data_IF_284111874562
#
_entry.id   IF_284111874562
#
_cell.length_a   1.000
_cell.length_b   1.000
_cell.length_c   1.000
_cell.angle_alpha   90.00
_cell.angle_beta   90.00
_cell.angle_gamma   90.00
#
_symmetry.space_group_name_H-M   'P 1'
#
loop_
_entity.id
_entity.type
_entity.pdbx_description
1 polymer ?
#
# COMPACT_ATOMS: atom_id res chain seq x y z
N UNK A 1 -9.32 35.22 2.21
CA UNK A 1 -10.06 34.93 3.48
C UNK A 1 -11.15 34.47 2.54
N UNK A 2 -12.26 33.29 3.17
CA UNK A 2 -13.77 33.02 2.31
C UNK A 2 -14.84 32.93 3.20
N UNK A 3 -15.87 32.58 3.22
CA UNK A 3 -17.17 32.25 4.12
C UNK A 3 -16.75 30.93 4.84
N UNK A 4 -17.10 31.00 6.02
CA UNK A 4 -17.26 29.50 6.52
C UNK A 4 -18.94 28.96 6.36
N UNK A 5 -19.90 29.33 5.86
CA UNK A 5 -21.10 28.93 5.93
C UNK A 5 -21.00 27.72 4.44
N UNK A 6 -21.00 26.58 4.58
CA UNK A 6 -21.38 25.73 3.45
C UNK A 6 -21.94 26.07 2.47
N UNK A 7 -23.85 26.74 2.90
CA UNK A 7 -24.28 26.69 1.97
C UNK A 7 -24.42 27.99 1.43
N UNK A 8 -23.21 29.09 1.78
CA UNK A 8 -22.69 30.25 0.79
C UNK A 8 -22.31 29.64 -0.32
N UNK A 9 -22.89 30.85 -1.25
CA UNK A 9 -22.01 30.80 -2.80
C UNK A 9 -20.38 30.73 -3.03
N UNK A 10 -19.94 31.64 -2.25
CA UNK A 10 -18.77 31.70 -1.89
C UNK A 10 -17.98 31.07 -0.56
N UNK A 11 -18.57 29.92 -0.24
CA UNK A 11 -18.04 29.25 0.38
C UNK A 11 -16.73 28.51 -0.21
N UNK A 12 -15.50 28.50 0.80
CA UNK A 12 -14.55 27.97 0.04
C UNK A 12 -13.95 28.86 -1.00
N UNK A 13 -14.68 29.60 -1.70
CA UNK A 13 -14.07 30.91 -2.52
C UNK A 13 -12.80 31.71 -1.56
N UNK A 14 -11.50 31.60 -2.15
CA UNK A 14 -10.21 32.84 -1.23
C UNK A 14 -10.80 34.57 -2.23
N UNK A 15 -10.54 35.59 -1.83
CA UNK A 15 -10.66 36.75 -2.77
C UNK A 15 -11.51 37.48 -3.33
N UNK A 16 -13.04 36.55 -2.85
CA UNK A 16 -14.32 37.34 -3.49
C UNK A 16 -15.00 38.33 -3.15
N UNK A 17 -14.06 39.23 -2.53
CA UNK A 17 -14.82 40.73 -1.71
C UNK A 17 -15.55 40.48 -0.49
N UNK A 18 -16.01 39.65 -0.48
CA UNK A 18 -17.51 39.86 -0.07
C UNK A 18 -17.94 39.13 1.37
N UNK A 19 -16.62 40.06 2.57
CA UNK A 19 -16.53 39.75 3.55
C UNK A 19 -16.26 41.21 4.01
N UNK A 20 -16.67 41.53 4.88
CA UNK A 20 -16.63 42.83 5.78
C UNK A 20 -16.43 42.74 7.27
N UNK A 21 -15.12 42.90 7.65
CA UNK A 21 -14.85 43.34 9.31
C UNK A 21 -15.59 44.09 9.64
N UNK A 22 -16.57 43.82 10.98
CA UNK A 22 -17.58 45.16 11.26
C UNK A 22 -17.15 44.90 13.07
N UNK A 23 -16.50 44.20 13.45
CA UNK A 23 -16.06 44.06 15.05
C UNK A 23 -14.33 43.68 15.40
N UNK A 24 -14.35 43.58 16.28
CA UNK A 24 -13.08 43.02 17.26
C UNK A 24 -13.28 42.89 18.62
N UNK A 25 -12.83 41.89 19.12
CA UNK A 25 -12.71 41.17 20.74
C UNK A 25 -11.37 41.24 21.10
N UNK A 26 -11.40 41.36 22.48
CA UNK A 26 -10.26 41.12 23.07
C UNK A 26 -9.43 39.62 23.56
N UNK A 27 -8.32 39.10 23.55
CA UNK A 27 -8.50 37.61 23.80
C UNK A 27 -6.96 37.89 24.74
N UNK A 28 -6.52 36.35 25.36
CA UNK A 28 -5.52 36.63 26.28
C UNK A 28 -3.92 36.70 25.44
N UNK A 29 -4.32 36.58 24.08
CA UNK A 29 -3.29 36.91 23.01
C UNK A 29 -3.46 38.11 21.75
N UNK A 30 -4.15 38.61 22.70
CA UNK A 30 -4.34 39.94 21.69
C UNK A 30 -6.35 40.33 21.01
N UNK A 31 -6.19 41.75 20.45
CA UNK A 31 -7.03 41.69 19.60
C UNK A 31 -7.54 41.21 18.71
N UNK A 32 -8.81 40.44 18.37
CA UNK A 32 -9.00 39.57 16.95
C UNK A 32 -10.26 40.47 15.88
N UNK A 33 -10.19 40.21 14.92
CA UNK A 33 -11.34 40.83 14.41
C UNK A 33 -12.78 39.72 14.33
N UNK A 34 -13.55 40.31 13.64
CA UNK A 34 -15.09 39.66 13.77
C UNK A 34 -15.26 40.28 12.23
N UNK A 35 -15.63 39.12 11.36
CA UNK A 35 -15.88 39.40 10.29
C UNK A 35 -17.55 38.81 9.85
N UNK A 36 -18.46 39.64 8.70
CA UNK A 36 -19.56 39.14 8.25
C UNK A 36 -19.36 39.35 6.75
N UNK A 37 -20.07 37.87 6.28
CA UNK A 37 -20.22 37.72 4.94
C UNK A 37 -21.28 38.57 4.27
N UNK A 38 -21.14 39.42 3.00
CA UNK A 38 -22.24 40.23 2.79
C UNK A 38 -23.41 38.99 1.60
N UNK A 39 -23.26 38.08 1.44
CA UNK A 39 -23.64 37.53 0.74
C UNK A 39 -24.79 36.91 1.39
N UNK A 40 -24.14 35.79 2.86
CA UNK A 40 -25.31 35.20 3.64
C UNK A 40 -25.44 35.61 5.04
N UNK A 41 -24.93 36.76 5.06
CA UNK A 41 -25.45 37.44 6.62
C UNK A 41 -24.41 36.28 7.84
N UNK A 42 -23.81 35.77 7.68
CA UNK A 42 -23.02 34.56 8.41
C UNK A 42 -21.74 35.51 9.31
N UNK A 43 -22.30 35.87 10.37
CA UNK A 43 -20.74 36.48 11.00
C UNK A 43 -20.16 35.39 11.81
N UNK A 44 -18.11 35.84 11.49
CA UNK A 44 -17.57 34.77 12.39
C UNK A 44 -15.89 35.50 12.60
N UNK A 45 -15.08 34.71 13.85
CA UNK A 45 -14.10 35.61 14.26
C UNK A 45 -13.16 35.34 13.15
N UNK A 46 -12.06 36.40 13.02
CA UNK A 46 -10.74 35.90 12.32
C UNK A 46 -10.03 34.77 12.23
N UNK A 47 -10.61 34.27 13.50
CA UNK A 47 -9.72 32.99 13.07
C UNK A 47 -10.33 31.33 12.85
N UNK A 48 -11.91 31.76 12.75
CA UNK A 48 -12.93 30.95 11.97
C UNK A 48 -12.07 30.37 10.67
N UNK A 49 -11.94 31.00 10.20
CA UNK A 49 -11.08 31.75 8.72
C UNK A 49 -10.06 30.44 8.24
N UNK A 50 -9.10 30.14 9.35
CA UNK A 50 -7.70 28.99 9.57
C UNK A 50 -7.39 28.09 10.12
N UNK A 51 -6.40 26.91 10.07
CA UNK A 51 -6.50 25.61 10.59
C UNK A 51 -6.26 26.08 12.04
N UNK A 52 -6.39 27.29 12.68
CA UNK A 52 -6.14 27.62 13.80
C UNK A 52 -7.32 27.61 14.74
N UNK A 53 -8.42 27.25 14.29
CA UNK A 53 -9.80 27.46 14.80
C UNK A 53 -10.19 26.51 15.76
N UNK A 54 -10.28 26.87 16.80
CA UNK A 54 -10.23 26.18 18.11
C UNK A 54 -9.08 25.69 18.75
N UNK A 55 -7.98 25.74 18.44
CA UNK A 55 -6.59 25.55 19.08
C UNK A 55 -6.45 26.89 19.85
N UNK A 56 -6.43 25.97 21.26
CA UNK A 56 -4.94 26.53 22.47
C UNK A 56 -3.64 26.64 21.89
N UNK A 57 -3.39 26.65 20.93
CA UNK A 57 -1.82 26.73 20.49
C UNK A 57 -1.35 28.32 20.08
N UNK A 58 0.01 28.77 19.88
CA UNK A 58 0.58 29.90 19.72
C UNK A 58 0.92 29.63 18.25
N UNK A 59 0.16 30.24 17.09
CA UNK A 59 -0.24 30.58 15.86
C UNK A 59 1.51 30.32 15.29
N UNK A 60 2.54 31.49 15.56
CA UNK A 60 3.84 31.36 15.73
C UNK A 60 5.01 30.27 15.76
N UNK A 61 4.16 29.11 16.89
CA UNK A 61 4.30 28.09 16.88
C UNK A 61 4.12 26.85 15.82
N UNK A 62 2.87 27.29 15.84
CA UNK A 62 2.05 26.38 15.04
C UNK A 62 3.03 26.31 13.22
N UNK A 63 3.03 27.82 12.90
CA UNK A 63 3.37 27.95 11.67
C UNK A 63 4.50 27.42 11.33
N UNK A 64 5.28 27.72 12.33
CA UNK A 64 6.55 27.33 12.60
C UNK A 64 7.01 25.41 11.96
N UNK A 65 6.06 25.18 12.98
CA UNK A 65 6.02 23.45 12.88
C UNK A 65 5.12 22.87 11.55
N UNK A 66 4.61 23.85 10.52
CA UNK A 66 3.81 23.68 9.18
C UNK A 66 5.01 23.85 8.55
N UNK A 67 5.60 25.32 8.26
CA UNK A 67 6.87 25.30 7.26
C UNK A 67 8.08 24.45 7.63
N UNK A 68 8.16 24.33 8.81
CA UNK A 68 9.18 22.74 8.66
C UNK A 68 9.23 21.72 7.98
N UNK A 69 7.76 21.32 8.41
CA UNK A 69 7.19 20.29 7.63
C UNK A 69 7.60 20.16 5.94
N UNK A 70 7.00 21.56 5.74
CA UNK A 70 6.93 21.45 4.38
C UNK A 70 8.37 22.05 3.80
N UNK A 71 9.23 21.98 4.33
CA UNK A 71 10.96 22.06 4.01
C UNK A 71 11.46 20.29 4.34
N UNK A 72 10.41 19.25 4.88
CA UNK A 72 10.66 17.90 4.66
C UNK A 72 11.36 17.53 6.13
N UNK A 73 10.99 18.27 6.95
CA UNK A 73 11.59 17.97 8.54
C UNK A 73 11.06 17.08 8.49
N UNK A 74 11.44 15.87 9.80
CA UNK A 74 10.28 14.82 10.16
C UNK A 74 10.14 15.13 11.05
N UNK A 75 8.60 14.36 12.47
CA UNK A 75 7.94 15.15 13.12
C UNK A 75 8.81 14.79 14.24
N UNK A 76 9.64 13.68 14.53
CA UNK A 76 10.69 13.77 15.47
C UNK A 76 11.66 14.59 15.41
N UNK A 77 11.97 15.65 14.67
CA UNK A 77 13.04 16.20 14.55
C UNK A 77 12.29 17.21 15.12
N UNK A 78 11.22 17.45 14.22
CA UNK A 78 10.54 19.10 15.13
C UNK A 78 10.09 19.11 16.36
N UNK A 79 9.87 17.58 17.10
CA UNK A 79 9.53 17.79 17.95
C UNK A 79 10.26 17.43 18.94
N UNK A 80 12.17 17.29 19.00
CA UNK A 80 12.86 17.31 19.57
C UNK A 80 13.27 19.03 19.77
N UNK A 81 13.26 19.22 18.79
CA UNK A 81 13.78 20.47 18.76
C UNK A 81 13.42 22.14 18.75
N UNK A 82 11.70 21.98 18.91
CA UNK A 82 10.77 23.00 19.36
C UNK A 82 10.13 22.92 20.56
N UNK A 83 10.53 21.60 21.17
CA UNK A 83 10.65 21.08 22.78
C UNK A 83 8.81 20.81 22.80
N UNK A 84 8.26 20.04 21.49
CA UNK A 84 6.85 19.71 21.50
C UNK A 84 6.29 18.67 21.69
N UNK A 85 5.42 17.79 22.49
CA UNK A 85 5.00 16.51 22.19
C UNK A 85 4.96 16.13 20.66
N UNK A 86 5.33 14.86 20.73
CA UNK A 86 5.39 14.45 19.19
C UNK A 86 3.78 14.64 18.59
N UNK A 87 2.86 13.99 19.36
CA UNK A 87 1.58 14.12 19.49
C UNK A 87 1.08 15.17 19.09
N UNK A 88 1.59 16.46 19.54
CA UNK A 88 1.66 17.53 19.19
C UNK A 88 1.91 18.31 17.86
N UNK A 89 2.60 18.45 17.12
CA UNK A 89 3.07 18.23 16.23
C UNK A 89 2.22 17.23 15.13
N UNK A 90 2.02 16.22 15.20
CA UNK A 90 1.55 15.15 14.58
C UNK A 90 -0.07 15.95 14.47
N UNK A 91 -0.82 16.43 15.58
CA UNK A 91 -1.95 16.88 15.52
C UNK A 91 -2.57 18.32 14.67
N UNK A 92 -1.02 19.22 14.65
CA UNK A 92 -0.76 20.04 14.04
C UNK A 92 -0.84 19.62 12.30
N UNK A 93 -0.04 19.14 12.30
CA UNK A 93 0.29 18.48 11.22
C UNK A 93 -0.86 18.14 10.12
N UNK A 94 -1.52 16.86 10.32
CA UNK A 94 -2.75 16.07 9.91
C UNK A 94 -4.04 17.68 10.30
N UNK A 95 -4.30 18.57 11.00
CA UNK A 95 -5.37 19.39 10.96
C UNK A 95 -4.94 20.36 9.49
N UNK A 96 -3.63 20.54 9.31
CA UNK A 96 -3.26 21.17 8.16
C UNK A 96 -3.13 20.89 6.96
N UNK A 97 -3.13 19.25 6.78
CA UNK A 97 -3.28 18.45 5.76
C UNK A 97 -4.25 18.36 4.90
N UNK A 98 -5.47 18.04 6.09
CA UNK A 98 -6.69 17.49 5.83
C UNK A 98 -7.25 19.01 4.98
N UNK A 99 -6.71 20.19 5.43
CA UNK A 99 -7.36 21.93 5.26
C UNK A 99 -6.78 22.16 3.44
N UNK A 100 -5.69 21.47 2.93
CA UNK A 100 -5.46 22.15 1.77
C UNK A 100 -4.85 23.08 1.57
N UNK A 101 -3.78 23.51 2.40
CA UNK A 101 -3.24 24.97 2.68
C UNK A 101 -1.15 25.19 2.66
N UNK A 102 -1.04 23.54 2.54
CA UNK A 102 0.26 23.68 1.96
C UNK A 102 0.80 23.45 0.67
N UNK A 103 0.72 24.45 -0.41
CA UNK A 103 1.54 24.72 -1.90
C UNK A 103 3.12 24.35 -1.31
N UNK A 104 3.30 22.97 -1.39
CA UNK A 104 4.57 22.27 -1.57
C UNK A 104 4.95 23.00 -3.05
N UNK A 105 6.55 23.93 -2.87
CA UNK A 105 7.47 24.39 -3.31
C UNK A 105 7.73 23.70 -4.79
N UNK A 106 7.43 21.86 -5.01
CA UNK A 106 7.28 20.83 -5.83
C UNK A 106 5.56 20.65 -6.16
N UNK A 107 5.11 21.66 -6.99
CA UNK A 107 4.14 20.49 -7.26
C UNK A 107 3.39 18.89 -7.59
N UNK A 108 4.30 17.97 -6.86
CA UNK A 108 4.14 17.08 -6.95
C UNK A 108 3.62 16.09 -6.38
N UNK A 109 2.31 16.06 -7.02
CA UNK A 109 1.52 15.10 -6.43
C UNK A 109 2.07 13.99 -6.01
N UNK A 110 1.70 13.53 -4.82
CA UNK A 110 2.19 12.21 -4.17
C UNK A 110 1.80 11.01 -4.87
N UNK A 111 0.57 11.02 -5.51
CA UNK A 111 -0.45 9.77 -6.65
C UNK A 111 -0.10 10.47 -8.11
N UNK A 112 1.13 10.23 -8.71
CA UNK A 112 1.17 10.28 -9.64
C UNK A 112 0.95 8.46 -10.20
N UNK A 113 0.41 8.08 -11.69
CA UNK A 113 -0.34 6.93 -11.74
C UNK A 113 0.60 6.00 -11.87
N UNK A 114 0.28 4.86 -11.44
CA UNK A 114 0.98 3.24 -11.65
C UNK A 114 0.56 3.11 -13.61
N UNK A 115 1.82 2.53 -13.82
CA UNK A 115 1.86 2.21 -14.87
C UNK A 115 0.42 1.22 -15.26
N UNK A 116 -0.89 1.64 -16.03
CA UNK A 116 -1.67 0.62 -15.77
C UNK A 116 -1.36 -0.24 -17.33
N UNK A 117 -1.33 -1.57 -16.60
CA UNK A 117 -1.27 -2.64 -17.41
C UNK A 117 -2.28 -2.77 -18.52
N UNK A 118 -3.36 -2.77 -18.14
CA UNK A 118 -4.74 -2.32 -19.09
C UNK A 118 -4.62 -1.41 -19.93
N UNK A 119 -3.85 -0.42 -19.99
CA UNK A 119 -3.73 0.70 -20.93
C UNK A 119 -2.67 0.72 -22.03
N UNK A 120 -1.70 0.15 -21.48
CA UNK A 120 -0.66 0.35 -22.52
C UNK A 120 -0.52 -0.57 -23.35
N UNK A 121 -0.95 -0.35 -24.73
CA UNK A 121 -0.29 -0.81 -26.43
C UNK A 121 1.38 -0.46 -26.57
N UNK A 122 1.99 0.12 -25.26
CA UNK A 122 3.15 0.68 -25.47
C UNK A 122 3.91 -0.94 -25.27
N UNK A 123 5.17 -0.44 -26.26
CA UNK A 123 5.88 -1.77 -26.52
C UNK A 123 7.05 -1.55 -25.28
N UNK A 124 7.61 -2.77 -24.68
CA UNK A 124 8.08 -2.66 -23.47
C UNK A 124 9.54 -1.66 -23.67
N UNK A 125 10.33 -1.27 -24.52
CA UNK A 125 11.43 -0.63 -25.02
C UNK A 125 10.59 0.89 -24.64
N UNK A 126 9.27 1.28 -24.76
CA UNK A 126 8.84 2.54 -25.01
C UNK A 126 8.91 2.82 -23.38
N UNK A 127 7.94 1.77 -22.71
CA UNK A 127 7.75 1.46 -20.99
C UNK A 127 9.25 2.46 -20.18
N UNK A 128 10.28 1.04 -20.70
CA UNK A 128 11.74 1.08 -20.28
C UNK A 128 12.24 2.64 -19.93
N UNK A 129 12.31 3.21 -21.35
CA UNK A 129 12.47 4.83 -21.53
C UNK A 129 11.94 5.44 -20.61
N UNK A 130 10.54 5.35 -20.25
CA UNK A 130 9.73 6.04 -19.37
C UNK A 130 10.38 5.78 -17.76
N UNK A 131 10.59 4.65 -17.75
CA UNK A 131 11.04 4.28 -16.54
C UNK A 131 12.39 5.27 -15.82
N UNK A 132 13.58 5.26 -17.15
CA UNK A 132 14.59 5.28 -16.70
C UNK A 132 14.28 7.69 -16.65
N UNK A 133 13.27 8.20 -17.27
CA UNK A 133 13.23 9.55 -17.06
C UNK A 133 12.80 9.33 -16.17
N UNK A 134 11.66 8.76 -15.23
CA UNK A 134 10.67 8.55 -14.36
C UNK A 134 11.84 8.82 -12.96
N UNK A 135 13.07 7.58 -13.18
CA UNK A 135 14.31 7.13 -11.80
C UNK A 135 14.90 8.40 -11.60
N UNK A 136 14.89 9.41 -12.75
CA UNK A 136 15.81 10.72 -12.58
C UNK A 136 14.96 11.67 -12.15
N UNK A 137 14.17 11.91 -12.44
CA UNK A 137 12.89 12.69 -11.86
C UNK A 137 12.53 12.37 -10.13
N UNK A 138 12.64 11.60 -9.93
CA UNK A 138 12.78 11.14 -8.20
C UNK A 138 13.78 11.04 -7.53
N UNK A 139 14.84 11.41 -8.51
CA UNK A 139 16.07 11.15 -7.77
C UNK A 139 16.76 10.24 -7.00
N UNK A 140 16.36 8.93 -7.84
CA UNK A 140 16.42 7.50 -7.18
C UNK A 140 18.12 7.49 -7.73
N UNK A 141 18.38 7.00 -6.13
CA UNK A 141 19.93 6.61 -6.04
C UNK A 141 20.24 5.00 -6.15
N UNK A 142 19.30 4.32 -5.74
CA UNK A 142 19.74 2.32 -5.84
C UNK A 142 18.30 2.19 -6.48
N UNK A 143 17.97 0.85 -7.52
CA UNK A 143 16.82 0.19 -7.54
C UNK A 143 16.79 -1.42 -7.14
N UNK A 144 15.82 -1.86 -6.57
CA UNK A 144 16.04 -3.22 -5.95
C UNK A 144 15.40 -3.80 -6.97
N UNK A 145 15.66 -4.73 -7.76
CA UNK A 145 15.41 -5.52 -8.72
C UNK A 145 14.95 -6.83 -7.65
N UNK A 146 13.52 -6.71 -7.59
CA UNK A 146 12.89 -7.85 -6.85
C UNK A 146 12.17 -8.95 -7.38
N UNK A 147 12.04 -10.25 -7.29
CA UNK A 147 11.80 -11.76 -7.61
C UNK A 147 11.33 -12.39 -6.45
N UNK A 148 10.19 -13.98 -7.12
CA UNK A 148 9.84 -14.65 -6.07
C UNK A 148 10.52 -15.85 -6.39
N UNK A 149 10.45 -16.61 -5.08
CA UNK A 149 11.49 -18.18 -5.03
C UNK A 149 9.92 -18.91 -5.04
N UNK A 150 10.24 -20.24 -5.27
CA UNK A 150 9.49 -21.12 -4.98
C UNK A 150 8.16 -21.41 -4.03
N UNK A 151 8.77 -20.63 -2.73
CA UNK A 151 8.76 -20.73 -1.37
C UNK A 151 7.58 -19.26 -1.28
N UNK A 152 7.40 -18.53 -2.28
CA UNK A 152 6.99 -17.23 -1.99
C UNK A 152 7.39 -16.23 -1.68
N UNK A 153 8.79 -16.79 -0.87
CA UNK A 153 10.12 -15.51 -0.28
C UNK A 153 10.21 -14.55 -1.61
N UNK A 154 9.97 -13.09 -1.27
CA UNK A 154 10.70 -12.06 -2.13
C UNK A 154 12.14 -12.20 -2.15
N UNK A 155 12.99 -12.30 -3.02
CA UNK A 155 14.60 -11.77 -3.19
C UNK A 155 14.61 -10.93 -3.52
N UNK A 156 15.84 -10.50 -2.99
CA UNK A 156 16.34 -8.91 -4.10
C UNK A 156 17.70 -8.86 -4.68
N UNK A 157 18.05 -8.09 -5.77
CA UNK A 157 19.17 -7.53 -6.48
C UNK A 157 19.17 -6.13 -6.05
N UNK A 158 20.59 -5.50 -5.43
CA UNK A 158 20.35 -4.08 -5.81
C UNK A 158 20.94 -3.50 -6.46
N UNK A 159 20.86 -2.58 -7.28
CA UNK A 159 21.60 -2.10 -8.38
C UNK A 159 22.00 -0.20 -8.22
N UNK A 160 23.03 0.03 -8.58
CA UNK A 160 22.85 1.93 -8.54
C UNK A 160 22.07 1.81 -9.70
N UNK A 161 21.31 3.18 -9.56
CA UNK A 161 20.28 3.50 -10.83
C UNK A 161 21.09 3.79 -11.88
N UNK A 162 22.63 4.29 -11.93
CA UNK A 162 23.24 4.43 -13.48
C UNK A 162 23.06 3.10 -14.08
N UNK A 163 22.95 1.95 -13.24
CA UNK A 163 22.93 0.58 -13.94
C UNK A 163 21.76 0.12 -14.68
N UNK A 164 20.57 1.34 -14.38
CA UNK A 164 19.18 0.87 -14.71
C UNK A 164 18.59 0.22 -16.33
N UNK A 165 19.58 1.14 -17.12
CA UNK A 165 19.83 1.10 -18.46
C UNK A 165 19.84 -0.20 -19.17
N UNK A 166 21.21 -0.78 -18.35
CA UNK A 166 21.85 -1.84 -18.68
C UNK A 166 20.75 -3.24 -18.41
N UNK A 167 20.55 -2.85 -17.15
CA UNK A 167 19.84 -3.89 -16.70
C UNK A 167 18.49 -4.04 -17.43
N UNK A 168 17.59 -2.45 -18.23
CA UNK A 168 16.57 -3.31 -19.21
C UNK A 168 16.84 -3.77 -20.00
N UNK A 169 18.36 -3.61 -20.86
CA UNK A 169 18.74 -4.15 -22.38
C UNK A 169 19.33 -5.21 -22.20
N UNK A 170 20.13 -5.95 -21.32
CA UNK A 170 20.87 -7.44 -21.09
C UNK A 170 19.69 -7.93 -19.85
N UNK A 171 19.77 -7.34 -19.25
CA UNK A 171 19.34 -8.50 -17.56
C UNK A 171 20.28 -7.84 -16.65
N UNK A 172 19.95 -8.54 -15.67
CA UNK A 172 21.43 -8.65 -14.06
C UNK A 172 21.38 -9.91 -13.70
N UNK A 173 22.26 -10.69 -13.85
CA UNK A 173 23.29 -12.33 -13.45
C UNK A 173 22.88 -11.95 -12.09
N UNK A 174 22.67 -13.09 -11.64
CA UNK A 174 22.55 -13.60 -10.44
C UNK A 174 22.75 -14.93 -10.16
N UNK A 175 23.54 -15.17 -8.71
CA UNK A 175 23.47 -16.89 -8.40
C UNK A 175 22.11 -17.20 -8.02
N UNK A 176 21.55 -18.31 -9.04
CA UNK A 176 20.26 -19.44 -8.74
C UNK A 176 20.39 -20.05 -7.67
N UNK A 177 21.70 -20.46 -7.72
CA UNK A 177 22.23 -21.88 -6.90
C UNK A 177 21.62 -21.44 -5.66
N UNK A 178 22.11 -20.41 -5.22
CA UNK A 178 21.15 -19.62 -3.74
C UNK A 178 19.63 -19.09 -3.26
N UNK A 179 18.87 -19.95 -4.66
CA UNK A 179 17.23 -20.17 -4.38
C UNK A 179 16.82 -20.99 -4.40
N UNK A 180 15.91 -20.78 -3.04
CA UNK A 180 15.80 -22.46 -2.54
C UNK A 180 14.56 -23.21 -4.20
N UNK A 181 14.70 -23.80 -4.56
CA UNK A 181 13.68 -24.46 -5.41
C UNK A 181 14.34 -24.25 -6.90
N UNK A 182 15.13 -23.35 -6.98
CA UNK A 182 15.73 -23.10 -8.72
C UNK A 182 16.75 -24.23 -9.25
N UNK A 183 17.33 -24.90 -8.50
CA UNK A 183 18.05 -26.16 -9.18
C UNK A 183 19.27 -26.71 -8.25
N UNK A 184 19.76 -27.83 -8.31
CA UNK A 184 20.72 -28.51 -8.47
C UNK A 184 22.21 -27.99 -8.82
N UNK A 185 22.91 -27.24 -8.11
CA UNK A 185 24.43 -26.71 -8.71
C UNK A 185 24.61 -27.05 -9.85
N UNK A 186 24.37 -27.54 -10.97
CA UNK A 186 24.96 -27.45 -12.33
C UNK A 186 24.03 -25.97 -13.31
N UNK A 187 23.30 -25.40 -12.70
CA UNK A 187 22.62 -24.04 -13.64
C UNK A 187 22.50 -22.89 -12.49
N UNK A 188 23.93 -22.46 -12.04
CA UNK A 188 24.02 -21.31 -11.07
C UNK A 188 23.85 -20.08 -11.94
N UNK A 189 24.00 -19.76 -13.22
CA UNK A 189 24.13 -18.20 -13.63
C UNK A 189 22.24 -18.21 -14.43
N UNK A 190 21.69 -17.37 -13.77
CA UNK A 190 20.44 -16.83 -14.28
C UNK A 190 20.81 -15.47 -14.65
N UNK A 191 19.61 -14.67 -15.10
CA UNK A 191 19.15 -13.65 -15.39
C UNK A 191 18.24 -12.91 -14.93
N UNK A 192 17.91 -11.72 -13.81
CA UNK A 192 17.03 -11.01 -13.83
C UNK A 192 16.27 -9.94 -15.04
N UNK A 193 15.20 -10.17 -15.54
CA UNK A 193 14.79 -9.09 -16.77
C UNK A 193 13.15 -8.39 -15.94
N UNK A 194 13.98 -7.00 -15.44
CA UNK A 194 13.06 -5.75 -14.99
C UNK A 194 12.07 -5.58 -15.78
N UNK A 195 10.89 -6.10 -15.44
CA UNK A 195 9.25 -5.22 -16.09
C UNK A 195 9.57 -4.08 -15.20
N UNK A 196 9.03 -3.12 -16.51
CA UNK A 196 9.31 -1.73 -16.22
C UNK A 196 7.74 -0.83 -15.67
N UNK A 197 6.48 -1.88 -16.02
CA UNK A 197 5.40 -1.60 -15.29
C UNK A 197 5.30 -1.80 -13.95
N UNK A 198 5.82 -2.54 -13.73
CA UNK A 198 6.49 -2.80 -12.10
C UNK A 198 7.20 -1.61 -10.74
N UNK A 199 7.57 -0.63 -11.62
CA UNK A 199 8.69 0.24 -11.16
C UNK A 199 7.41 1.35 -10.01
N UNK A 200 8.28 1.24 -8.92
CA UNK A 200 7.34 2.27 -7.80
C UNK A 200 8.72 2.53 -6.71
N UNK A 201 8.78 4.07 -6.43
CA UNK A 201 9.46 4.36 -5.65
C UNK A 201 8.65 4.01 -3.57
N UNK A 202 10.12 3.41 -3.42
CA UNK A 202 9.64 2.98 -1.59
C UNK A 202 9.47 3.91 -0.64
N UNK A 203 8.68 4.52 -0.09
CA UNK A 203 8.09 5.54 0.40
C UNK A 203 8.90 6.42 1.81
N UNK A 204 9.25 4.28 2.29
CA UNK A 204 9.67 4.44 4.02
C UNK A 204 11.36 4.78 3.89
N UNK A 205 12.28 5.29 2.86
CA UNK A 205 13.44 5.01 3.23
C UNK A 205 13.74 6.88 2.77
N UNK A 206 14.48 7.50 3.69
CA UNK A 206 14.40 8.66 2.94
C UNK A 206 15.54 9.51 4.23
N UNK A 207 16.71 9.28 3.75
CA UNK A 207 18.07 10.75 4.14
C UNK A 207 19.09 10.18 2.85
N UNK A 208 18.44 11.47 1.62
CA UNK A 208 19.54 11.05 0.99
C UNK A 208 19.54 10.34 -0.07
N UNK A 209 19.12 9.25 0.16
CA UNK A 209 19.13 7.85 -0.78
C UNK A 209 17.77 7.30 -0.62
N UNK A 210 16.89 7.75 -1.99
CA UNK A 210 15.97 7.42 -2.34
C UNK A 210 15.91 5.99 -3.28
N UNK A 211 15.02 5.02 -3.14
CA UNK A 211 15.29 3.64 -3.70
C UNK A 211 13.65 3.38 -4.18
N UNK A 212 13.82 3.19 -5.58
CA UNK A 212 12.81 2.53 -6.45
C UNK A 212 12.88 0.74 -6.24
N UNK A 213 12.03 0.24 -6.69
CA UNK A 213 11.70 -0.96 -7.55
C UNK A 213 10.78 -1.29 -8.56
N UNK A 214 11.65 -2.58 -9.06
CA UNK A 214 11.13 -3.27 -9.93
C UNK A 214 11.06 -4.87 -9.91
N UNK A 215 10.06 -5.35 -10.13
CA UNK A 215 9.85 -6.45 -10.00
C UNK A 215 10.43 -7.39 -11.51
N UNK A 216 11.36 -8.74 -11.56
CA UNK A 216 11.93 -9.24 -12.30
C UNK A 216 11.47 -10.52 -12.73
N UNK A 217 11.07 -10.99 -13.94
CA UNK A 217 10.91 -12.45 -13.78
C UNK A 217 12.35 -12.97 -14.41
N UNK A 218 12.76 -13.98 -13.93
CA UNK A 218 13.84 -15.00 -13.81
C UNK A 218 13.69 -15.62 -15.30
N UNK A 219 14.96 -15.47 -16.02
CA UNK A 219 15.68 -16.05 -17.07
C UNK A 219 16.67 -16.96 -17.26
N UNK A 220 16.46 -17.81 -18.17
CA UNK A 220 17.77 -18.72 -18.45
C UNK A 220 18.99 -17.93 -19.00
N UNK A 221 20.49 -18.39 -19.29
CA UNK A 221 21.43 -18.02 -19.90
C UNK A 221 21.09 -18.04 -21.19
N UNK A 222 20.71 -18.86 -21.58
CA UNK A 222 20.27 -18.37 -23.77
C UNK A 222 18.87 -18.09 -23.64
N UNK A 223 18.52 -17.07 -22.81
CA UNK A 223 17.29 -16.11 -22.83
C UNK A 223 15.68 -16.62 -22.65
N UNK A 224 15.85 -17.59 -22.27
CA UNK A 224 14.17 -18.69 -22.19
C UNK A 224 13.58 -17.92 -20.79
N UNK A 225 12.39 -17.86 -20.46
CA UNK A 225 11.74 -17.96 -19.28
C UNK A 225 12.30 -19.33 -18.40
N UNK A 226 11.87 -18.80 -16.87
CA UNK A 226 12.74 -20.15 -16.27
C UNK A 226 11.89 -20.57 -15.69
N UNK A 227 11.74 -22.09 -15.98
CA UNK A 227 10.45 -22.91 -15.54
C UNK A 227 9.92 -23.28 -14.12
N UNK A 228 10.95 -22.54 -13.22
CA UNK A 228 10.90 -22.83 -11.44
C UNK A 228 10.31 -21.58 -11.22
N UNK A 229 10.38 -20.23 -12.10
CA UNK A 229 9.96 -19.20 -11.80
C UNK A 229 8.28 -18.81 -11.75
N UNK A 230 7.82 -18.09 -10.58
CA UNK A 230 6.34 -18.55 -10.23
C UNK A 230 5.45 -17.56 -11.04
N UNK A 231 6.05 -16.25 -11.52
CA UNK A 231 5.43 -15.56 -12.23
C UNK A 231 5.26 -15.37 -13.68
N UNK A 232 6.64 -16.24 -13.88
CA UNK A 232 6.68 -16.59 -15.05
C UNK A 232 5.20 -17.79 -15.49
N UNK A 233 5.53 -18.92 -14.81
CA UNK A 233 4.45 -20.05 -14.48
C UNK A 233 2.88 -19.24 -14.65
N UNK A 234 2.60 -18.07 -13.74
CA UNK A 234 1.21 -17.50 -13.74
C UNK A 234 0.85 -16.93 -14.88
N UNK A 235 2.39 -16.41 -15.69
CA UNK A 235 2.13 -15.69 -16.99
C UNK A 235 1.72 -16.40 -18.13
N UNK A 236 2.29 -18.06 -17.86
CA UNK A 236 1.60 -19.27 -18.67
C UNK A 236 0.12 -19.19 -18.90
N UNK A 237 -0.25 -19.50 -17.55
CA UNK A 237 -1.65 -19.71 -17.44
C UNK A 237 -2.78 -18.86 -17.76
N UNK A 238 -2.05 -17.60 -17.91
CA UNK A 238 -2.90 -16.18 -18.14
C UNK A 238 -3.27 -16.16 -19.49
N UNK A 239 -2.42 -16.78 -20.30
CA UNK A 239 -2.48 -16.68 -21.70
C UNK A 239 -3.16 -17.79 -21.85
N UNK A 240 -3.27 -18.83 -21.38
CA UNK A 240 -3.73 -20.31 -21.46
C UNK A 240 -5.54 -19.57 -21.12
N UNK A 241 -5.81 -18.65 -20.24
CA UNK A 241 -7.16 -18.36 -19.87
C UNK A 241 -7.31 -16.94 -20.89
N UNK A 242 -6.39 -16.53 -20.93
CA UNK A 242 -6.98 -15.37 -22.74
C UNK A 242 -7.30 -16.17 -23.83
N UNK A 243 -6.57 -16.94 -24.02
CA UNK A 243 -6.57 -17.80 -25.50
C UNK A 243 -8.55 -18.45 -25.58
N UNK A 244 -9.32 -18.95 -24.16
CA UNK A 244 -10.32 -19.37 -23.79
C UNK A 244 -11.15 -17.99 -23.87
N UNK A 245 -10.68 -16.67 -24.21
CA UNK A 245 -11.62 -15.49 -24.15
C UNK A 245 -12.08 -14.76 -22.64
N UNK A 246 -10.90 -15.28 -21.42
CA UNK A 246 -11.20 -14.67 -20.29
C UNK A 246 -10.04 -13.94 -20.00
N UNK A 247 -10.14 -13.03 -18.86
CA UNK A 247 -9.57 -11.94 -18.17
C UNK A 247 -9.81 -12.50 -16.58
N UNK A 248 -8.43 -13.32 -15.88
CA UNK A 248 -8.54 -13.36 -14.42
C UNK A 248 -8.30 -12.48 -13.49
N UNK A 249 -9.14 -12.23 -12.75
CA UNK A 249 -8.82 -11.23 -11.51
C UNK A 249 -8.94 -11.92 -10.40
N UNK A 250 -8.18 -11.30 -9.37
CA UNK A 250 -8.17 -11.23 -8.25
C UNK A 250 -8.03 -10.28 -7.03
N UNK A 251 -8.72 -10.23 -6.20
CA UNK A 251 -9.02 -9.85 -5.05
C UNK A 251 -8.27 -10.58 -3.26
N UNK A 252 -7.03 -10.36 -3.00
CA UNK A 252 -7.05 -11.25 -2.09
C UNK A 252 -7.13 -9.92 -0.57
N UNK A 253 -7.45 -10.97 0.68
CA UNK A 253 -7.54 -10.35 2.06
C UNK A 253 -6.45 -10.59 2.66
N UNK A 254 -5.66 -10.31 3.09
CA UNK A 254 -3.91 -10.71 3.29
C UNK A 254 -4.34 -10.38 5.56
N UNK A 255 -4.61 -11.23 6.22
CA UNK A 255 -4.15 -11.23 7.60
C UNK A 255 -2.95 -11.69 7.96
N UNK A 256 -2.88 -11.07 9.33
CA UNK A 256 -1.52 -10.81 9.95
C UNK A 256 -1.29 -10.59 11.34
N UNK A 257 -0.42 -11.37 11.97
CA UNK A 257 -0.45 -10.89 13.26
C UNK A 257 0.77 -9.38 13.33
N UNK A 258 0.62 -8.67 14.23
CA UNK A 258 1.81 -8.18 14.94
C UNK A 258 2.31 -8.58 16.28
N UNK A 259 3.45 -8.91 16.40
CA UNK A 259 3.95 -9.31 17.64
C UNK A 259 5.02 -8.16 18.09
N UNK A 260 4.89 -8.20 19.77
CA UNK A 260 6.06 -7.69 20.09
C UNK A 260 7.35 -7.96 20.45
N UNK A 261 7.99 -6.48 19.93
CA UNK A 261 9.90 -7.38 20.49
C UNK A 261 10.51 -6.98 21.74
N UNK A 262 11.19 -7.91 22.22
CA UNK A 262 11.70 -7.52 23.63
C UNK A 262 13.16 -7.60 23.57
N UNK A 263 13.68 -6.29 23.51
CA UNK A 263 15.28 -6.16 23.08
C UNK A 263 15.66 -6.38 22.03
N UNK A 264 14.65 -6.25 20.78
CA UNK A 264 15.27 -6.26 19.54
C UNK A 264 14.70 -7.94 18.89
N UNK A 265 14.21 -9.10 20.13
CA UNK A 265 14.07 -10.90 19.51
C UNK A 265 12.48 -10.77 19.68
N UNK A 266 11.80 -11.01 18.55
CA UNK A 266 10.46 -11.60 18.22
C UNK A 266 10.16 -12.21 19.42
N UNK A 267 8.50 -11.49 20.18
CA UNK A 267 8.22 -12.91 21.29
C UNK A 267 6.86 -13.01 20.48
N UNK A 268 6.11 -14.07 21.23
CA UNK A 268 4.94 -15.05 20.88
C UNK A 268 3.73 -14.15 21.62
N UNK A 269 3.97 -12.76 22.02
CA UNK A 269 3.29 -12.03 22.94
C UNK A 269 2.21 -10.78 22.01
N UNK A 270 1.24 -11.28 21.50
CA UNK A 270 0.54 -9.81 20.62
C UNK A 270 0.92 -8.63 21.06
N UNK A 271 0.64 -7.62 19.71
CA UNK A 271 0.98 -6.15 19.95
C UNK A 271 -0.11 -5.63 20.83
N UNK A 272 -1.27 -6.26 21.21
CA UNK A 272 -2.64 -5.86 21.61
C UNK A 272 -3.83 -6.71 21.88
N UNK A 273 -4.79 -6.55 22.60
CA UNK A 273 -5.80 -7.66 22.48
C UNK A 273 -6.83 -7.19 22.19
N UNK A 274 -7.44 -6.34 21.11
CA UNK A 274 -8.13 -5.77 20.02
C UNK A 274 -9.16 -7.30 19.58
N UNK A 275 -10.44 -7.25 19.59
CA UNK A 275 -10.83 -8.15 18.75
C UNK A 275 -11.65 -7.42 17.07
N UNK A 276 -12.45 -8.09 16.49
CA UNK A 276 -12.95 -8.02 15.37
C UNK A 276 -13.92 -6.54 15.49
N UNK A 277 -13.37 -5.29 14.46
CA UNK A 277 -13.58 -4.37 14.53
C UNK A 277 -13.54 -3.36 15.87
N UNK A 278 -12.68 -3.65 16.90
CA UNK A 278 -12.41 -3.12 18.45
C UNK A 278 -12.31 -1.33 18.00
N UNK A 279 -12.53 -0.71 18.68
CA UNK A 279 -12.13 0.90 18.84
C UNK A 279 -10.67 0.97 19.50
N UNK A 280 -10.09 1.83 18.62
CA UNK A 280 -8.86 2.16 19.03
C UNK A 280 -8.17 2.05 20.45
N UNK A 281 -9.42 2.52 21.76
CA UNK A 281 -8.97 2.03 22.92
C UNK A 281 -8.90 0.65 23.69
N UNK A 282 -8.79 -0.06 22.49
CA UNK A 282 -8.19 -1.71 22.35
C UNK A 282 -7.53 -2.01 21.53
N UNK A 283 -7.63 -1.43 20.38
CA UNK A 283 -6.62 -1.62 18.71
C UNK A 283 -5.52 -0.37 19.15
N UNK A 284 -4.33 -0.86 19.76
CA UNK A 284 -3.23 0.02 19.61
C UNK A 284 -2.52 -0.19 18.27
N UNK A 285 -2.83 -0.64 17.24
CA UNK A 285 -2.19 -0.89 16.12
C UNK A 285 -2.71 0.12 15.12
N UNK A 286 -3.85 1.07 15.34
CA UNK A 286 -4.21 1.61 14.54
C UNK A 286 -2.98 2.42 13.67
N UNK A 287 -2.42 3.27 14.41
CA UNK A 287 -1.23 4.17 13.76
C UNK A 287 -0.89 3.57 12.54
N UNK A 288 -0.09 1.87 13.12
CA UNK A 288 0.23 0.98 12.50
C UNK A 288 -0.19 0.82 11.21
N UNK A 289 -1.33 0.50 10.86
CA UNK A 289 -2.63 0.25 10.11
C UNK A 289 -2.45 2.02 9.18
N UNK A 290 -2.37 2.59 9.34
CA UNK A 290 -2.38 4.02 8.65
C UNK A 290 -1.33 4.16 8.18
N UNK A 291 -0.70 3.94 8.70
CA UNK A 291 1.32 4.27 8.08
C UNK A 291 1.13 2.95 7.33
N UNK A 292 0.78 2.13 6.91
CA UNK A 292 0.85 0.89 5.82
C UNK A 292 -0.01 1.13 5.26
N UNK A 293 -0.86 1.83 5.25
CA UNK A 293 -2.06 2.24 4.34
C UNK A 293 -1.14 3.70 3.63
N UNK A 294 -0.58 4.04 3.88
CA UNK A 294 -0.30 5.62 3.26
C UNK A 294 1.09 5.23 2.43
N UNK A 295 1.95 4.24 3.19
CA UNK A 295 2.74 3.31 2.36
C UNK A 295 2.16 2.83 1.04
N UNK A 296 0.99 2.00 1.05
CA UNK A 296 0.54 1.47 -0.47
C UNK A 296 -0.12 2.78 -1.45
N UNK A 297 -0.63 3.53 -0.74
CA UNK A 297 -1.23 4.44 -1.46
C UNK A 297 0.03 5.00 -2.42
N UNK A 298 1.32 5.50 -1.25
CA UNK A 298 2.46 6.50 -2.15
C UNK A 298 2.82 5.44 -2.93
N UNK A 299 2.57 4.05 -3.10
CA UNK A 299 2.97 3.31 -4.30
C UNK A 299 1.86 2.54 -5.08
N UNK A 300 0.98 3.25 -5.35
CA UNK A 300 -0.41 3.56 -5.86
C UNK A 300 -0.61 2.12 -5.82
N UNK A 301 -1.75 1.36 -4.74
CA UNK A 301 -2.25 0.28 -4.52
C UNK A 301 -3.35 1.03 -3.59
N UNK A 302 -4.42 0.94 -4.06
CA UNK A 302 -5.78 1.44 -3.07
C UNK A 302 -5.86 0.50 -2.49
N UNK A 303 -5.61 0.72 -1.26
CA UNK A 303 -6.43 0.09 0.27
C UNK A 303 -7.92 0.40 0.24
N UNK A 304 -8.95 -0.49 0.32
CA UNK A 304 -9.88 -0.21 0.17
C UNK A 304 -10.51 -0.38 1.51
N UNK A 305 -9.88 -1.46 2.52
CA UNK A 305 -10.24 -1.29 4.18
C UNK A 305 -9.31 -1.78 5.20
N UNK A 306 -9.14 -1.08 5.85
CA UNK A 306 -8.04 -2.13 7.13
C UNK A 306 -8.79 -1.99 8.34
N UNK A 307 -8.68 -3.11 9.14
CA UNK A 307 -9.17 -3.38 10.33
C UNK A 307 -8.80 -4.16 11.41
N UNK A 308 -9.22 -4.60 12.29
CA UNK A 308 -8.54 -5.41 13.45
C UNK A 308 -9.41 -6.95 13.28
N UNK A 309 -8.72 -7.96 13.56
CA UNK A 309 -9.11 -9.14 13.22
C UNK A 309 -9.83 -9.69 14.42
N UNK A 310 -10.76 -11.10 14.42
CA UNK A 310 -10.75 -12.04 15.50
C UNK A 310 -10.22 -11.96 16.23
N UNK A 311 -8.58 -12.61 16.18
CA UNK A 311 -7.86 -12.82 17.32
C UNK A 311 -6.82 -11.57 17.33
N UNK A 312 -6.14 -11.40 19.25
CA UNK A 312 -5.33 -10.50 19.71
C UNK A 312 -4.32 -10.27 18.38
N UNK A 313 -4.22 -8.71 18.56
CA UNK A 313 -3.09 -8.18 17.91
C UNK A 313 -2.71 -8.80 16.20
N UNK A 314 -4.43 -9.49 15.65
CA UNK A 314 -4.28 -9.80 14.34
C UNK A 314 -5.29 -8.56 13.58
N UNK A 315 -4.87 -8.38 12.24
CA UNK A 315 -4.86 -7.23 11.95
C UNK A 315 -5.13 -7.73 9.99
N UNK A 316 -6.13 -7.16 9.51
CA UNK A 316 -6.43 -7.29 7.37
C UNK A 316 -6.12 -5.77 7.14
N UNK A 317 -5.67 -5.86 5.88
CA UNK A 317 -5.63 -4.86 5.14
C UNK A 317 -5.87 -5.60 3.46
N UNK A 318 -6.69 -4.58 3.19
CA UNK A 318 -7.44 -5.20 1.84
C UNK A 318 -6.73 -4.03 0.76
N UNK A 319 -6.51 -5.01 -0.32
CA UNK A 319 -6.34 -4.02 -1.40
C UNK A 319 -6.80 -4.20 -2.17
N UNK A 320 -7.44 -3.25 -3.27
CA UNK A 320 -9.00 -3.21 -4.48
C UNK A 320 -8.10 -4.52 -5.92
N UNK A 321 -9.03 -5.39 -5.84
CA UNK A 321 -8.62 -6.49 -6.80
C UNK A 321 -8.11 -5.43 -8.29
N UNK A 322 -7.15 -6.75 -9.14
CA UNK A 322 -6.98 -6.59 -10.03
C UNK A 322 -6.75 -7.22 -10.90
N UNK A 323 -6.15 -7.78 -12.13
CA UNK A 323 -5.68 -8.48 -12.76
C UNK A 323 -4.85 -9.44 -12.15
N UNK A 324 -5.05 -10.78 -12.48
CA UNK A 324 -4.22 -11.51 -11.73
C UNK A 324 -2.80 -12.03 -11.41
N UNK A 325 -1.79 -10.91 -12.40
CA UNK A 325 -0.49 -10.98 -12.56
C UNK A 325 -0.39 -9.52 -11.44
N UNK A 326 -0.95 -8.82 -11.43
CA UNK A 326 -1.12 -7.44 -10.88
C UNK A 326 -1.21 -7.20 -9.49
N UNK A 327 -2.24 -8.56 -9.02
CA UNK A 327 -2.91 -9.07 -8.05
C UNK A 327 -1.62 -9.59 -7.32
N UNK A 328 -0.86 -10.78 -7.71
CA UNK A 328 0.02 -11.61 -7.20
C UNK A 328 1.55 -10.50 -6.93
N UNK A 329 1.83 -9.24 -8.00
CA UNK A 329 2.77 -8.93 -7.77
C UNK A 329 2.02 -7.73 -6.31
N UNK A 330 0.86 -7.52 -6.23
CA UNK A 330 0.92 -6.76 -5.11
C UNK A 330 0.73 -7.30 -3.93
N UNK A 331 0.59 -8.38 -4.15
CA UNK A 331 0.31 -9.25 -2.40
C UNK A 331 1.42 -9.81 -2.30
N UNK A 332 2.61 -9.69 -2.61
CA UNK A 332 4.31 -9.71 -2.39
C UNK A 332 4.22 -8.65 -1.83
N UNK A 333 4.19 -7.32 -2.41
CA UNK A 333 4.81 -5.87 -2.20
C UNK A 333 3.94 -5.55 -0.89
N UNK A 334 2.82 -6.02 -0.50
CA UNK A 334 2.09 -5.52 0.65
C UNK A 334 2.71 -6.06 2.27
N UNK A 335 2.94 -7.82 1.61
CA UNK A 335 3.78 -8.26 2.19
C UNK A 335 5.11 -7.69 2.94
N UNK A 336 5.60 -6.71 2.34
CA UNK A 336 6.88 -6.23 2.81
C UNK A 336 6.47 -5.36 3.46
N UNK A 337 5.69 -4.47 2.50
CA UNK A 337 5.02 -3.09 3.33
C UNK A 337 5.10 -2.99 4.70
N UNK A 338 3.73 -3.80 5.09
CA UNK A 338 3.65 -4.59 6.28
C UNK A 338 4.63 -4.71 7.04
N UNK A 339 5.17 -6.03 6.54
CA UNK A 339 6.90 -5.92 7.82
C UNK A 339 8.00 -4.53 8.05
N UNK A 340 8.14 -3.91 6.90
CA UNK A 340 8.79 -2.74 6.57
C UNK A 340 8.70 -1.81 7.85
N UNK A 341 7.41 -1.25 7.52
CA UNK A 341 6.16 -0.44 8.74
C UNK A 341 5.95 -0.83 9.91
N UNK A 342 5.91 -2.26 10.03
CA UNK A 342 5.60 -2.97 11.55
C UNK A 342 7.25 -2.70 12.40
N UNK A 343 8.34 -3.19 11.25
CA UNK A 343 9.30 -3.04 12.24
C UNK A 343 9.90 -1.57 12.26
N UNK A 344 9.69 -0.64 11.80
CA UNK A 344 9.60 0.43 12.26
C UNK A 344 8.78 1.37 13.24
N UNK A 345 7.85 0.76 14.02
CA UNK A 345 7.46 0.86 14.92
C UNK A 345 7.41 -0.28 16.04
N UNK A 346 8.63 -0.66 15.65
CA UNK A 346 9.46 -1.74 16.96
C UNK A 346 8.68 -3.32 17.22
N UNK A 347 7.65 -3.63 15.64
CA UNK A 347 6.59 -4.49 15.90
C UNK A 347 7.27 -5.54 15.05
N UNK A 348 7.54 -7.50 15.24
CA UNK A 348 7.07 -7.82 13.84
C UNK A 348 5.86 -8.35 13.98
N UNK A 349 5.85 -8.28 11.98
CA UNK A 349 4.66 -8.75 11.35
C UNK A 349 4.77 -10.02 10.60
N UNK A 350 3.87 -10.81 10.98
CA UNK A 350 4.23 -12.47 10.97
C UNK A 350 2.52 -12.63 10.04
N UNK A 351 2.67 -13.27 8.82
CA UNK A 351 1.86 -14.16 8.09
C UNK A 351 1.65 -15.48 8.09
N UNK A 352 2.12 -15.90 8.97
CA UNK A 352 2.27 -17.67 9.49
C UNK A 352 0.57 -17.98 9.47
N UNK A 353 0.06 -19.08 9.24
CA UNK A 353 -1.32 -19.65 8.71
C UNK A 353 -1.98 -19.51 10.40
N UNK A 354 -1.40 -19.99 11.87
CA UNK A 354 -1.50 -20.10 13.25
C UNK A 354 -0.25 -19.89 13.94
N UNK A 355 0.57 -18.93 14.33
CA UNK A 355 1.26 -18.50 14.98
C UNK A 355 0.64 -18.65 16.68
N UNK A 356 -0.23 -18.64 17.08
CA UNK A 356 -1.06 -18.81 18.16
C UNK A 356 -2.24 -20.11 18.54
N UNK A 357 -1.66 -20.96 19.39
CA UNK A 357 -2.69 -21.89 19.68
C UNK A 357 -3.76 -21.15 19.97
N UNK A 358 -5.11 -21.92 19.81
CA UNK A 358 -6.44 -21.28 20.58
C UNK A 358 -7.09 -20.01 19.98
N UNK A 359 -6.21 -19.62 18.75
CA UNK A 359 -6.85 -17.96 18.62
C UNK A 359 -7.47 -18.04 16.88
N UNK A 360 -7.67 -17.54 16.30
CA UNK A 360 -7.61 -17.11 14.82
C UNK A 360 -6.80 -17.50 14.23
N UNK A 361 -6.90 -18.22 13.02
CA UNK A 361 -5.38 -18.42 12.09
C UNK A 361 -5.44 -16.99 11.38
N UNK A 362 -4.19 -16.79 10.32
CA UNK A 362 -4.27 -15.69 9.77
C UNK A 362 -4.58 -16.45 7.89
N UNK A 363 -5.58 -16.02 7.51
CA UNK A 363 -5.97 -16.22 5.80
C UNK A 363 -5.46 -15.55 5.28
N UNK A 364 -5.50 -15.78 3.86
CA UNK A 364 -5.31 -15.05 2.40
C UNK A 364 -6.60 -15.58 1.74
N UNK A 365 -7.61 -14.68 1.96
CA UNK A 365 -9.28 -15.17 1.05
C UNK A 365 -8.36 -14.60 -0.47
N UNK A 366 -8.94 -15.08 -1.54
CA UNK A 366 -8.49 -14.91 -3.04
C UNK A 366 -10.34 -14.63 -3.67
N UNK A 367 -10.92 -13.61 -3.43
CA UNK A 367 -11.58 -13.46 -4.34
C UNK A 367 -11.23 -13.37 -5.64
N UNK A 368 -12.21 -14.49 -6.69
CA UNK A 368 -11.86 -14.29 -7.92
C UNK A 368 -13.12 -14.64 -8.81
N UNK A 369 -12.42 -13.65 -10.10
CA UNK A 369 -13.69 -13.68 -11.00
C UNK A 369 -12.82 -13.92 -12.51
N UNK A 370 -13.81 -14.41 -13.11
CA UNK A 370 -13.54 -13.85 -14.84
C UNK A 370 -14.26 -13.07 -15.90
N UNK A 371 -13.74 -11.62 -16.61
CA UNK A 371 -14.23 -11.54 -17.46
C UNK A 371 -14.30 -11.42 -18.73
N UNK A 372 -15.07 -11.46 -19.33
CA UNK A 372 -14.79 -11.85 -21.04
C UNK A 372 -13.80 -10.34 -22.07
N UNK A 373 -13.65 -10.64 -22.90
CA UNK A 373 -12.59 -9.76 -23.62
C UNK A 373 -13.42 -8.14 -23.75
N UNK A 374 -14.48 -8.14 -23.24
CA UNK A 374 -15.85 -7.01 -23.69
C UNK A 374 -16.06 -6.41 -22.33
N UNK A 375 -15.16 -6.72 -21.20
CA UNK A 375 -15.38 -6.10 -19.54
C UNK A 375 -16.34 -6.43 -19.18
N UNK A 376 -17.29 -7.48 -19.75
CA UNK A 376 -18.46 -8.40 -18.75
C UNK A 376 -17.87 -8.87 -17.98
N UNK A 377 -18.57 -9.16 -16.41
CA UNK A 377 -17.86 -10.47 -15.63
C UNK A 377 -18.98 -11.55 -16.21
N UNK A 378 -18.04 -12.44 -16.13
CA UNK A 378 -18.45 -13.64 -17.01
C UNK A 378 -19.36 -14.51 -16.10
N UNK A 379 -19.15 -15.00 -15.04
CA UNK A 379 -19.89 -15.07 -13.50
C UNK A 379 -21.25 -14.57 -13.07
N UNK A 380 -21.35 -13.58 -13.71
CA UNK A 380 -22.86 -12.79 -13.35
C UNK A 380 -23.65 -13.54 -14.23
N UNK A 381 -25.01 -13.77 -14.01
CA UNK A 381 -26.03 -14.26 -14.32
C UNK A 381 -27.44 -13.48 -13.35
N UNK A 382 -27.84 -12.71 -14.02
CA UNK A 382 -29.29 -12.26 -13.27
C UNK A 382 -30.58 -13.02 -13.22
N UNK A 383 -30.32 -13.98 -14.37
CA UNK A 383 -31.83 -15.00 -13.71
C UNK A 383 -31.42 -16.19 -12.93
N UNK A 384 -30.40 -16.71 -12.46
CA UNK A 384 -29.66 -17.60 -11.75
C UNK A 384 -29.95 -17.13 -10.10
N UNK A 385 -30.61 -18.09 -9.42
CA UNK A 385 -30.80 -18.38 -7.91
C UNK A 385 -29.82 -17.25 -7.01
N UNK A 386 -28.68 -18.12 -7.41
CA UNK A 386 -27.08 -16.94 -6.86
C UNK A 386 -26.64 -16.19 -7.69
N UNK A 387 -27.24 -15.24 -8.56
CA UNK A 387 -26.86 -14.56 -9.81
C UNK A 387 -25.27 -15.00 -10.31
N UNK A 388 -25.31 -16.32 -10.43
CA UNK A 388 -24.09 -17.26 -10.82
C UNK A 388 -24.73 -17.52 -12.20
N UNK A 389 -23.47 -17.96 -13.42
CA UNK A 389 -23.77 -17.96 -14.51
C UNK A 389 -23.40 -19.53 -14.43
N UNK A 390 -23.62 -20.29 -15.64
CA UNK A 390 -23.02 -21.50 -16.18
C UNK A 390 -21.12 -21.41 -15.93
N UNK A 391 -20.68 -20.15 -16.50
CA UNK A 391 -18.96 -20.13 -16.16
C UNK A 391 -18.90 -20.29 -14.86
N UNK A 392 -19.50 -19.72 -14.26
CA UNK A 392 -19.54 -19.84 -12.52
C UNK A 392 -19.16 -21.27 -11.88
N UNK A 393 -20.17 -22.30 -12.18
CA UNK A 393 -20.68 -23.07 -11.64
C UNK A 393 -19.39 -24.00 -12.25
N UNK A 394 -19.02 -24.26 -13.63
CA UNK A 394 -18.00 -24.53 -13.97
C UNK A 394 -17.02 -24.55 -13.39
N UNK A 395 -16.62 -23.19 -13.09
CA UNK A 395 -15.39 -23.00 -12.39
C UNK A 395 -15.31 -23.68 -10.88
N UNK A 396 -16.17 -23.06 -10.51
CA UNK A 396 -16.57 -23.91 -8.69
C UNK A 396 -16.19 -25.57 -8.71
N UNK A 397 -16.71 -25.99 -9.80
CA UNK A 397 -16.60 -27.37 -9.70
C UNK A 397 -15.28 -27.61 -10.03
N UNK A 398 -14.72 -27.44 -10.86
CA UNK A 398 -13.12 -27.42 -11.17
C UNK A 398 -11.97 -26.83 -9.99
N UNK A 399 -12.36 -25.91 -8.60
CA UNK A 399 -11.89 -25.98 -7.68
C UNK A 399 -12.26 -26.66 -6.98
N UNK A 400 -13.53 -27.44 -6.31
CA UNK A 400 -13.91 -28.32 -5.72
C UNK A 400 -13.55 -29.94 -6.16
N UNK A 401 -13.29 -29.96 -7.12
CA UNK A 401 -12.45 -31.57 -7.82
C UNK A 401 -11.16 -31.54 -7.47
N UNK A 402 -10.37 -30.28 -7.57
CA UNK A 402 -9.01 -30.66 -7.44
C UNK A 402 -8.69 -29.69 -5.94
N UNK A 403 -9.57 -29.55 -5.06
CA UNK A 403 -9.22 -28.57 -4.18
C UNK A 403 -8.30 -29.40 -2.73
N UNK A 404 -8.30 -30.84 -2.71
CA UNK A 404 -7.52 -31.56 -1.86
C UNK A 404 -6.03 -31.67 -2.42
N UNK A 405 -5.86 -31.56 -4.26
CA UNK A 405 -4.28 -31.49 -4.40
C UNK A 405 -4.17 -29.91 -4.35
N UNK A 406 -4.94 -29.04 -4.32
CA UNK A 406 -4.47 -27.53 -4.70
C UNK A 406 -3.76 -27.60 -3.25
N UNK A 407 -4.57 -27.90 -2.02
CA UNK A 407 -3.73 -27.49 -0.66
C UNK A 407 -2.62 -28.01 -0.35
N UNK A 408 -1.80 -28.70 -1.24
CA UNK A 408 0.04 -28.91 -1.18
C UNK A 408 0.18 -27.22 -1.43
N UNK A 409 -0.69 -26.53 -2.41
CA UNK A 409 0.03 -25.17 -3.38
C UNK A 409 -0.37 -24.06 -1.97
N UNK A 410 -1.42 -24.13 -1.93
CA UNK A 410 -2.27 -22.85 -1.16
C UNK A 410 -2.44 -22.49 -0.11
N UNK A 411 -1.99 -24.08 0.57
CA UNK A 411 -1.24 -24.37 2.23
C UNK A 411 -0.19 -25.21 2.33
N UNK A 412 0.97 -24.33 1.75
CA UNK A 412 1.91 -25.24 1.83
C UNK A 412 3.14 -25.33 2.95
N UNK A 413 2.74 -25.00 4.03
CA UNK A 413 3.75 -25.21 5.46
C UNK A 413 2.90 -26.21 6.29
N UNK A 414 3.56 -27.18 7.00
CA UNK A 414 3.39 -27.88 7.94
C UNK A 414 2.16 -27.04 9.15
N UNK A 415 2.41 -25.50 9.28
CA UNK A 415 2.13 -24.71 9.75
C UNK A 415 0.38 -24.39 9.73
N UNK A 416 0.25 -24.35 7.94
CA UNK A 416 -1.23 -23.83 7.18
C UNK A 416 -1.88 -25.05 7.49
N UNK A 417 -1.82 -26.66 8.18
CA UNK A 417 -2.92 -27.46 8.70
C UNK A 417 -2.90 -27.27 10.21
N UNK A 418 -2.01 -26.34 10.50
CA UNK A 418 -2.78 -25.84 12.21
C UNK A 418 -4.14 -25.01 11.88
N UNK A 419 -4.13 -24.31 10.78
CA UNK A 419 -5.02 -23.10 10.78
C UNK A 419 -6.44 -24.04 10.27
N UNK A 420 -6.37 -25.38 9.35
CA UNK A 420 -7.46 -25.82 8.84
C UNK A 420 -7.98 -27.03 9.57
N UNK A 421 -8.46 -26.20 10.64
CA UNK A 421 -9.23 -26.38 12.15
C UNK A 421 -10.93 -26.09 11.71
N UNK A 422 -11.66 -26.86 12.62
CA UNK A 422 -13.17 -26.65 12.90
C UNK A 422 -12.70 -25.45 14.27
N UNK A 423 -13.81 -24.74 14.13
CA UNK A 423 -13.85 -23.34 14.94
C UNK A 423 -13.09 -22.23 15.10
N UNK A 424 -12.41 -21.77 14.10
CA UNK A 424 -11.82 -20.57 13.60
C UNK A 424 -12.14 -19.98 12.49
N UNK A 425 -13.33 -20.17 11.85
CA UNK A 425 -13.63 -19.21 10.36
C UNK A 425 -12.57 -19.96 9.31
N UNK A 426 -11.88 -21.00 9.44
CA UNK A 426 -11.25 -21.23 8.04
C UNK A 426 -12.01 -22.51 7.64
N UNK A 427 -11.94 -23.16 6.15
CA UNK A 427 -12.41 -24.06 6.03
C UNK A 427 -12.75 -25.64 6.32
#
# INVERSE_FOLDING_TARGET
>A
MFCPNPNCPFYRQTDSGNLVKFGSYKTKQGERGRYRCNQCNETFSERAMTGLYGLHADKQKVDEVIKRIGKGDSLRKISRDMGIKLDTARYWRDRFLKKGTIETAKGERLNRPVLKRRESTMGLDTASKEVLGRAKSDEIKFVLLQFTDILGMMKCVTIPAASLQNAFDKGVWFDGSSIEGFVRIAESDMILKPDPLTYQVIPWKTEGRKSARLICDVHTPDGKPFGGDPRSILKKVLAEASKLGYVFNTGPEVEFYLFKKDDGKITTVPHDIGGYFDYPSRDYASEVREDITFALEAMGMTSEMSHHEVGPGQHEVDVKYSDALTSADNTITLKYVIKSIAAQHGLYASFMPKPLYGEAGSGMHVHQSLFDKKGKNAFFDPKDKYKLSEVAYSYLAGQLEHARALTAIVAPTVNSYKRLVSGYEAP
#
